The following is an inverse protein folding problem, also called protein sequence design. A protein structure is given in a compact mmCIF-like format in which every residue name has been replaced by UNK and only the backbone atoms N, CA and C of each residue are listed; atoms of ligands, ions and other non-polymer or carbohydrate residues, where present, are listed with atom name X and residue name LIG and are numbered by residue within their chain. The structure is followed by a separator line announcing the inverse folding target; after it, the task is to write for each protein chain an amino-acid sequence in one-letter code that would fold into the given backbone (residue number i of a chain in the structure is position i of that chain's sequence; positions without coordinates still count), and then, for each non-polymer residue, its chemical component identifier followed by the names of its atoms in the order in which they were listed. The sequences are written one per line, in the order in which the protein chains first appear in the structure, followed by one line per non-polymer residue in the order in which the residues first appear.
data_IF_742382926353
#
_entry.id   IF_742382926353
#
_cell.length_a   1.000
_cell.length_b   1.000
_cell.length_c   1.000
_cell.angle_alpha   90.00
_cell.angle_beta   90.00
_cell.angle_gamma   90.00
#
_symmetry.space_group_name_H-M   'P 1'
#
loop_
_entity.id
_entity.type
_entity.pdbx_description
1 polymer ?
#
# COMPACT_ATOMS: atom_id res chain seq x y z
N UNK A 1 -40.77 26.59 10.03
CA UNK A 1 -39.69 25.61 9.93
C UNK A 1 -38.53 25.65 9.09
N UNK A 2 -38.66 26.77 8.35
CA UNK A 2 -37.49 27.43 7.32
C UNK A 2 -36.44 28.54 8.77
N UNK A 3 -37.07 28.86 9.65
CA UNK A 3 -35.59 29.12 10.10
C UNK A 3 -34.78 28.17 11.30
N UNK A 4 -35.19 27.05 11.65
CA UNK A 4 -34.72 26.22 11.40
C UNK A 4 -33.62 25.49 10.77
N UNK A 5 -34.13 25.73 9.44
CA UNK A 5 -32.69 25.18 8.28
C UNK A 5 -32.16 26.49 7.81
N UNK A 6 -32.26 27.75 8.28
CA UNK A 6 -30.88 28.86 8.28
C UNK A 6 -30.19 28.37 9.36
N UNK A 7 -30.18 28.45 10.73
CA UNK A 7 -29.35 28.08 12.20
C UNK A 7 -28.56 26.85 11.68
N UNK A 8 -29.06 25.44 11.25
CA UNK A 8 -28.35 24.82 10.90
C UNK A 8 -27.24 24.99 10.17
N UNK A 9 -27.57 25.77 8.35
CA UNK A 9 -26.68 26.02 7.85
C UNK A 9 -25.46 27.53 8.29
N UNK A 10 -26.24 27.94 8.90
CA UNK A 10 -25.33 29.37 9.58
C UNK A 10 -24.18 28.29 10.36
N UNK A 11 -24.55 27.45 11.23
CA UNK A 11 -23.79 27.17 12.16
C UNK A 11 -22.53 26.06 10.98
N UNK A 12 -23.27 25.20 10.31
CA UNK A 12 -22.42 24.33 9.38
C UNK A 12 -20.89 25.09 8.71
N UNK A 13 -21.80 26.69 7.80
CA UNK A 13 -20.30 27.32 7.98
C UNK A 13 -19.83 28.21 8.70
N UNK A 14 -20.36 28.11 9.58
CA UNK A 14 -19.07 28.79 10.79
C UNK A 14 -18.41 27.41 10.94
N UNK A 15 -18.72 26.19 10.66
CA UNK A 15 -17.94 25.33 11.31
C UNK A 15 -16.61 25.14 9.78
N UNK A 16 -16.82 25.39 8.77
CA UNK A 16 -16.24 25.30 7.65
C UNK A 16 -14.92 25.10 7.26
N UNK A 17 -14.35 26.71 8.21
CA UNK A 17 -13.11 27.33 8.07
C UNK A 17 -12.32 26.22 9.65
N UNK A 18 -13.33 26.03 10.97
CA UNK A 18 -12.26 24.93 11.53
C UNK A 18 -12.27 23.10 10.93
N UNK A 19 -13.23 23.14 10.06
CA UNK A 19 -12.61 21.90 9.00
C UNK A 19 -11.34 22.27 7.71
N UNK A 20 -11.74 22.89 7.50
CA UNK A 20 -10.82 23.49 6.76
C UNK A 20 -9.36 23.61 7.26
N UNK A 21 -8.99 24.23 8.18
CA UNK A 21 -7.96 24.20 9.26
C UNK A 21 -7.46 22.76 9.53
N UNK A 22 -8.38 21.96 9.83
CA UNK A 22 -8.17 20.66 10.16
C UNK A 22 -7.40 19.22 8.74
N UNK A 23 -7.52 20.15 7.95
CA UNK A 23 -7.16 19.31 6.67
C UNK A 23 -5.44 19.76 6.30
N UNK A 24 -5.32 20.53 6.85
CA UNK A 24 -3.76 20.52 6.66
C UNK A 24 -2.62 19.63 7.97
N UNK A 25 -3.58 18.89 8.77
CA UNK A 25 -3.24 17.61 9.59
C UNK A 25 -2.77 16.43 8.38
N UNK A 26 -3.22 16.90 7.08
CA UNK A 26 -2.74 15.65 6.20
C UNK A 26 -1.83 15.95 5.46
N UNK A 27 -1.15 17.61 4.95
CA UNK A 27 -0.43 18.20 4.71
C UNK A 27 0.49 18.43 5.25
N UNK A 28 0.17 18.36 6.76
CA UNK A 28 1.53 19.05 7.75
C UNK A 28 3.05 17.79 7.87
N UNK A 29 3.63 17.99 8.60
CA UNK A 29 4.83 16.94 8.35
C UNK A 29 4.31 15.47 9.47
N UNK A 30 2.85 15.49 10.21
CA UNK A 30 2.59 14.32 10.24
C UNK A 30 2.35 13.44 8.71
N UNK A 31 1.57 14.12 7.86
CA UNK A 31 1.60 13.87 6.62
C UNK A 31 2.43 13.48 5.55
N UNK A 32 3.55 14.19 5.81
CA UNK A 32 4.58 14.21 4.98
C UNK A 32 5.36 12.67 5.65
N UNK A 33 5.34 12.54 6.83
CA UNK A 33 6.78 11.46 7.28
C UNK A 33 5.64 10.27 6.97
N UNK A 34 4.17 10.31 7.12
CA UNK A 34 3.73 9.32 7.06
C UNK A 34 3.34 8.95 5.06
N UNK A 35 3.35 9.88 4.47
CA UNK A 35 3.85 9.73 2.53
C UNK A 35 5.28 9.11 2.49
N UNK A 36 5.94 9.87 3.32
CA UNK A 36 7.45 8.98 2.78
C UNK A 36 7.97 7.82 3.56
N UNK A 37 7.12 7.79 4.63
CA UNK A 37 6.96 6.36 5.04
C UNK A 37 6.35 5.33 4.62
N UNK A 38 5.72 5.38 3.65
CA UNK A 38 4.97 4.73 2.82
C UNK A 38 5.45 4.47 1.77
N UNK A 39 6.08 5.59 0.95
CA UNK A 39 7.33 5.33 -0.02
C UNK A 39 8.09 4.68 0.04
N UNK A 40 8.92 4.77 1.32
CA UNK A 40 10.08 4.53 1.79
C UNK A 40 9.66 2.29 1.66
N UNK A 41 8.71 1.87 2.39
CA UNK A 41 8.21 0.52 2.43
C UNK A 41 7.88 0.04 1.25
N UNK A 42 7.21 1.00 0.60
CA UNK A 42 6.50 0.26 -0.75
C UNK A 42 8.00 0.52 -2.02
N UNK A 43 8.83 1.46 -2.37
CA UNK A 43 9.20 1.63 -3.38
C UNK A 43 10.88 0.61 -2.75
N UNK A 44 10.89 0.81 -1.48
CA UNK A 44 12.65 0.17 -0.80
C UNK A 44 12.61 -1.03 -0.69
N UNK A 45 11.60 -1.01 0.65
CA UNK A 45 11.28 -2.67 1.68
C UNK A 45 11.13 -3.73 1.20
N UNK A 46 9.78 -3.25 0.72
CA UNK A 46 8.88 -4.54 -0.26
C UNK A 46 10.20 -5.41 -1.16
N UNK A 47 10.76 -4.51 -2.21
CA UNK A 47 11.32 -4.99 -3.68
C UNK A 47 12.61 -5.67 -2.66
N UNK A 48 13.68 -4.83 -1.68
CA UNK A 48 14.61 -5.74 -1.23
C UNK A 48 14.07 -6.97 0.01
N UNK A 49 13.07 -6.24 0.35
CA UNK A 49 12.26 -8.04 0.81
C UNK A 49 12.18 -9.25 0.50
N UNK A 50 11.79 -8.76 -1.48
CA UNK A 50 11.42 -10.03 -2.24
C UNK A 50 13.11 -10.43 -2.90
N UNK A 51 13.83 -9.53 -2.66
CA UNK A 51 15.29 -9.93 -3.56
C UNK A 51 16.30 -10.67 -2.24
N UNK A 52 15.66 -10.70 -1.32
CA UNK A 52 16.49 -11.76 -0.18
C UNK A 52 15.58 -12.88 0.35
N UNK A 53 14.46 -12.42 0.46
CA UNK A 53 13.62 -13.94 -0.16
C UNK A 53 14.41 -14.75 -1.11
N UNK A 54 13.85 -14.42 -2.21
CA UNK A 54 14.69 -15.17 -3.64
C UNK A 54 15.67 -15.56 -3.39
N UNK A 55 17.18 -14.71 -2.90
CA UNK A 55 18.34 -15.21 -3.10
C UNK A 55 18.61 -16.41 -1.70
N UNK A 56 17.66 -16.04 -1.05
CA UNK A 56 17.62 -17.16 0.32
C UNK A 56 16.97 -18.71 -0.42
N UNK A 57 16.04 -18.43 -1.28
CA UNK A 57 15.32 -19.40 -1.88
C UNK A 57 16.60 -20.61 -2.93
N UNK A 58 17.08 -19.37 -4.18
CA UNK A 58 18.13 -20.07 -5.01
C UNK A 58 19.56 -19.99 -4.22
N UNK A 59 19.81 -19.76 -2.80
CA UNK A 59 20.57 -21.13 -1.92
C UNK A 59 20.01 -22.52 -1.33
N UNK A 60 18.81 -22.37 -0.78
CA UNK A 60 18.38 -23.56 0.01
C UNK A 60 18.24 -24.53 -1.24
N UNK A 61 18.34 -23.56 -2.89
CA UNK A 61 17.82 -25.05 -4.29
C UNK A 61 19.51 -25.26 -4.10
N UNK A 62 20.42 -24.58 -4.26
CA UNK A 62 22.20 -24.94 -4.68
C UNK A 62 22.62 -25.94 -3.59
N UNK A 63 21.95 -25.24 -2.17
CA UNK A 63 21.94 -26.44 -1.10
C UNK A 63 21.71 -27.76 -0.90
N UNK A 64 20.74 -27.88 -1.73
CA UNK A 64 20.35 -29.57 -1.90
C UNK A 64 20.24 -30.21 -2.93
N UNK A 65 20.54 -29.38 -3.57
CA UNK A 65 20.99 -30.04 -5.09
C UNK A 65 22.78 -30.03 -5.29
N UNK A 66 23.02 -29.08 -5.05
CA UNK A 66 24.69 -28.96 -5.51
C UNK A 66 25.51 -29.67 -4.30
N UNK A 67 25.29 -29.13 -3.09
CA UNK A 67 25.98 -29.52 -1.77
C UNK A 67 25.68 -30.86 -1.08
N UNK A 68 24.42 -31.02 -1.08
CA UNK A 68 23.69 -32.11 -0.30
C UNK A 68 23.63 -33.46 -1.34
N UNK A 69 23.92 -33.29 -2.28
CA UNK A 69 24.29 -34.33 -3.40
C UNK A 69 24.44 -35.98 -2.80
N UNK A 70 25.05 -35.79 -1.72
CA UNK A 70 25.62 -37.04 -1.25
C UNK A 70 25.32 -37.17 0.54
N UNK A 71 24.42 -36.07 1.49
CA UNK A 71 24.39 -36.34 2.39
C UNK A 71 23.13 -35.77 3.27
N UNK A 72 22.24 -36.59 3.50
CA UNK A 72 20.93 -36.16 3.97
C UNK A 72 20.77 -35.36 4.79
N UNK A 73 21.61 -34.71 5.63
CA UNK A 73 21.55 -33.69 6.89
C UNK A 73 21.63 -32.18 5.78
N UNK A 74 22.52 -31.90 5.04
CA UNK A 74 22.74 -31.16 4.21
C UNK A 74 21.22 -30.60 3.25
N UNK A 75 20.40 -31.85 2.94
CA UNK A 75 18.95 -31.78 2.04
C UNK A 75 18.40 -31.59 3.03
N UNK A 76 17.93 -31.98 4.08
CA UNK A 76 17.39 -31.29 5.37
C UNK A 76 17.18 -30.07 5.32
N UNK A 77 18.16 -29.42 5.46
CA UNK A 77 17.98 -28.10 5.62
C UNK A 77 18.11 -27.31 4.54
N UNK A 78 18.62 -27.41 3.49
CA UNK A 78 18.38 -26.46 2.41
C UNK A 78 16.53 -27.26 2.31
N UNK A 79 16.09 -27.66 2.09
CA UNK A 79 14.51 -27.45 2.17
C UNK A 79 14.34 -27.47 3.01
N UNK A 80 14.54 -27.04 4.40
CA UNK A 80 14.32 -26.07 5.75
C UNK A 80 14.27 -24.40 4.79
N UNK A 81 15.17 -24.39 4.45
CA UNK A 81 15.98 -23.05 3.55
C UNK A 81 15.16 -23.02 2.67
N UNK A 82 14.60 -23.66 1.63
CA UNK A 82 13.49 -23.32 1.03
C UNK A 82 12.08 -23.25 1.04
N UNK A 83 11.96 -23.99 2.19
CA UNK A 83 10.38 -23.74 2.87
C UNK A 83 10.16 -22.78 3.48
N UNK A 84 11.23 -22.11 4.31
CA UNK A 84 11.09 -20.29 5.10
C UNK A 84 11.12 -19.61 3.54
N UNK A 85 11.59 -19.58 2.94
CA UNK A 85 11.61 -18.58 1.79
C UNK A 85 10.09 -18.69 0.92
N UNK A 86 9.72 -19.91 0.70
CA UNK A 86 7.96 -19.61 0.30
C UNK A 86 7.05 -19.31 1.12
N UNK A 87 7.55 -19.59 2.42
CA UNK A 87 6.50 -18.92 3.96
C UNK A 87 6.88 -17.02 3.47
N UNK A 88 7.77 -16.88 3.06
CA UNK A 88 8.08 -15.25 3.31
C UNK A 88 7.44 -14.98 2.60
N UNK A 89 7.62 -15.86 0.93
CA UNK A 89 6.49 -15.05 -0.10
C UNK A 89 4.78 -15.11 0.11
N UNK A 90 4.38 -16.44 0.68
CA UNK A 90 3.23 -16.37 1.20
C UNK A 90 2.75 -15.28 1.91
N UNK A 91 3.84 -14.86 3.04
CA UNK A 91 3.43 -13.85 3.71
C UNK A 91 2.88 -12.78 3.16
N UNK A 92 4.15 -11.89 2.13
CA UNK A 92 3.98 -11.00 1.50
C UNK A 92 2.87 -10.82 0.85
N UNK A 93 3.19 -11.43 -0.29
CA UNK A 93 1.40 -11.81 -0.97
C UNK A 93 0.00 -11.67 -0.23
N UNK A 94 -0.27 -12.18 1.27
CA UNK A 94 -0.90 -12.44 1.27
C UNK A 94 -1.10 -11.09 2.19
N UNK A 95 -0.46 -10.27 2.95
CA UNK A 95 -0.73 -9.08 3.35
C UNK A 95 -0.57 -8.28 2.33
N UNK A 96 -0.30 -8.29 1.23
CA UNK A 96 -0.88 -7.15 0.42
C UNK A 96 -2.23 -7.53 0.01
N UNK A 97 -2.47 -8.60 -0.43
CA UNK A 97 -3.95 -9.28 -1.02
C UNK A 97 -4.72 -8.46 0.17
N UNK A 98 -4.95 -8.72 1.61
CA UNK A 98 -5.94 -8.69 2.20
C UNK A 98 -5.64 -6.75 2.23
N UNK A 99 -4.62 -6.17 2.28
CA UNK A 99 -4.50 -4.78 2.12
C UNK A 99 -5.80 -4.25 1.16
N UNK A 100 -5.24 -4.66 0.03
CA UNK A 100 -5.98 -4.14 -1.51
C UNK A 100 -7.44 -4.42 -1.61
N UNK A 101 -8.16 -5.44 -0.79
CA UNK A 101 -9.24 -6.07 -0.09
C UNK A 101 -9.66 -5.05 0.79
N UNK A 102 -9.40 -4.54 1.44
CA UNK A 102 -9.83 -3.84 2.48
C UNK A 102 -9.84 -2.27 1.76
N UNK A 103 -8.75 -1.87 1.21
CA UNK A 103 -8.44 -0.77 0.27
C UNK A 103 -10.11 -0.35 -0.67
N UNK A 104 -9.83 -1.47 -1.68
CA UNK A 104 -10.72 -1.74 -2.35
C UNK A 104 -12.44 -1.86 -2.35
N UNK A 105 -12.46 -2.33 -1.20
CA UNK A 105 -13.83 -2.90 -0.37
C UNK A 105 -14.64 -1.35 0.44
N UNK A 106 -13.93 -0.55 0.93
CA UNK A 106 -14.23 0.29 1.64
C UNK A 106 -14.42 1.73 0.89
N UNK A 107 -14.28 1.27 -0.51
CA UNK A 107 -14.47 2.54 -1.78
C UNK A 107 -12.72 3.73 -1.56
N UNK A 108 -12.05 3.39 -1.26
CA UNK A 108 -10.27 4.34 -0.99
C UNK A 108 -9.62 4.26 -2.32
N UNK A 109 -10.41 3.32 -3.73
CA UNK A 109 -9.50 3.13 -4.38
C UNK A 109 -9.04 3.96 -5.31
N UNK A 110 -9.69 5.57 -5.01
CA UNK A 110 -9.02 6.86 -5.55
C UNK A 110 -9.44 7.23 -7.25
N UNK A 111 -10.43 6.55 -8.07
CA UNK A 111 -10.25 6.09 -9.37
C UNK A 111 -11.61 6.72 -9.76
N UNK A 112 -12.43 8.54 -8.97
CA UNK A 112 -13.19 8.73 -9.34
C UNK A 112 -12.24 10.10 -9.56
N UNK A 113 -11.73 9.99 -11.10
CA UNK A 113 -11.50 10.82 -12.08
C UNK A 113 -12.97 10.76 -12.77
N UNK A 114 -13.50 11.96 -12.22
CA UNK A 114 -14.43 12.97 -13.39
C UNK A 114 -14.19 13.52 -14.63
N UNK A 115 -13.80 12.43 -15.32
CA UNK A 115 -13.74 12.54 -16.63
C UNK A 115 -15.25 13.48 -17.76
N UNK A 116 -16.29 13.80 -17.02
CA UNK A 116 -17.11 14.24 -17.46
C UNK A 116 -17.74 16.00 -17.40
N UNK A 117 -16.40 16.67 -17.27
CA UNK A 117 -16.77 17.90 -17.63
C UNK A 117 -16.82 18.39 -19.39
N UNK A 118 -18.06 18.61 -19.79
CA UNK A 118 -18.45 19.30 -21.07
C UNK A 118 -17.20 20.03 -21.52
N UNK A 119 -15.74 20.01 -22.24
CA UNK A 119 -15.07 20.54 -22.94
C UNK A 119 -15.88 21.77 -23.68
N UNK A 120 -15.79 23.43 -23.12
CA UNK A 120 -16.58 24.34 -23.53
C UNK A 120 -15.28 24.43 -25.10
N UNK A 121 -16.11 25.00 -26.33
CA UNK A 121 -15.93 24.81 -27.49
C UNK A 121 -14.80 25.97 -27.49
N UNK A 122 -13.56 25.47 -28.26
CA UNK A 122 -12.72 27.00 -27.93
C UNK A 122 -13.11 27.23 -29.73
N UNK A 123 -13.13 28.11 -29.71
CA UNK A 123 -12.76 29.12 -31.26
C UNK A 123 -11.15 28.90 -31.76
N UNK A 124 -11.19 27.72 -32.65
CA UNK A 124 -9.95 27.80 -33.92
C UNK A 124 -10.36 28.75 -34.75
N UNK A 125 -9.35 30.06 -34.80
CA UNK A 125 -9.52 30.77 -35.13
C UNK A 125 -8.84 30.88 -36.09
#
# INVERSE_FOLDING_TARGET
MQKLTTSVAAFMLALFPAVAAAQNLATGEIGQFIGGVSTFINDILIPLVFAVALLMFLYGIANYFIIGGGDEGKRAEGKKLMLYSIVGFVLMVSIFGIVNLIVSGLGFDGKEQINNIPNAPTSNR
#
